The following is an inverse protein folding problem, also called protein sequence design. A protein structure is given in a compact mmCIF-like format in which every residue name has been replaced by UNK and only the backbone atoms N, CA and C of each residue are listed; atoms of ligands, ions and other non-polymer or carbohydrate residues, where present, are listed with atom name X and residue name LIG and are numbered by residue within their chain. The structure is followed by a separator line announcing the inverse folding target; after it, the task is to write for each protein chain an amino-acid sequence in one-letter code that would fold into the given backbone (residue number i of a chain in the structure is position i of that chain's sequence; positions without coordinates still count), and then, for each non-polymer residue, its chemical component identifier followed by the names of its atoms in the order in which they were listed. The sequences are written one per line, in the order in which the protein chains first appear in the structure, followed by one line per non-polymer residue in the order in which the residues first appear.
data_IF_166596555426
#
_entry.id   IF_166596555426
#
_cell.length_a   1.000
_cell.length_b   1.000
_cell.length_c   1.000
_cell.angle_alpha   90.00
_cell.angle_beta   90.00
_cell.angle_gamma   90.00
#
_symmetry.space_group_name_H-M   'P 1'
#
loop_
_entity.id
_entity.type
_entity.pdbx_description
1 polymer ?
#
# COMPACT_ATOMS: atom_id res chain seq x y z
N UNK A 1 -16.77 -4.87 -37.26
CA UNK A 1 -18.14 -5.57 -36.61
C UNK A 1 -17.80 -7.36 -36.01
N UNK A 2 -16.85 -7.71 -37.38
CA UNK A 2 -16.43 -9.10 -37.17
C UNK A 2 -15.14 -9.10 -35.84
N UNK A 3 -14.72 -8.44 -35.46
CA UNK A 3 -13.57 -8.61 -34.79
C UNK A 3 -13.94 -8.26 -33.50
N UNK A 4 -15.13 -7.31 -33.55
CA UNK A 4 -15.49 -6.67 -32.03
C UNK A 4 -16.50 -8.18 -31.40
N UNK A 5 -17.19 -8.67 -32.50
CA UNK A 5 -17.80 -9.96 -31.99
C UNK A 5 -17.11 -11.02 -31.36
N UNK A 6 -15.88 -11.06 -31.76
CA UNK A 6 -15.03 -12.15 -31.62
C UNK A 6 -14.65 -11.40 -30.34
N UNK A 7 -13.90 -10.18 -30.29
CA UNK A 7 -13.36 -9.82 -28.66
C UNK A 7 -14.74 -10.19 -27.56
N UNK A 8 -15.95 -9.20 -27.53
CA UNK A 8 -16.97 -9.80 -26.93
C UNK A 8 -16.79 -10.71 -26.19
N UNK A 9 -17.24 -12.35 -27.31
CA UNK A 9 -17.26 -13.04 -27.18
C UNK A 9 -16.14 -14.05 -26.22
N UNK A 10 -14.85 -13.54 -26.43
CA UNK A 10 -13.66 -14.11 -25.92
C UNK A 10 -14.11 -13.25 -24.25
N UNK A 11 -14.42 -11.83 -24.33
CA UNK A 11 -14.46 -11.35 -22.87
C UNK A 11 -15.33 -12.04 -22.18
N UNK A 12 -16.50 -12.21 -22.27
CA UNK A 12 -17.90 -12.84 -21.83
C UNK A 12 -17.05 -14.15 -21.52
N UNK A 13 -16.79 -15.03 -22.04
CA UNK A 13 -16.63 -16.44 -21.61
C UNK A 13 -15.33 -16.63 -21.19
N UNK A 14 -14.23 -15.87 -21.16
CA UNK A 14 -13.50 -15.65 -19.64
C UNK A 14 -14.05 -14.85 -18.37
N UNK A 15 -14.62 -13.79 -19.05
CA UNK A 15 -15.07 -13.31 -17.92
C UNK A 15 -16.06 -14.11 -16.17
N UNK A 16 -17.18 -14.95 -17.17
CA UNK A 16 -17.89 -16.17 -16.48
C UNK A 16 -17.04 -16.92 -16.17
N UNK A 17 -15.94 -17.60 -16.62
CA UNK A 17 -14.87 -18.58 -16.36
C UNK A 17 -14.12 -17.73 -14.86
N UNK A 18 -13.40 -16.82 -14.75
CA UNK A 18 -12.85 -15.86 -14.03
C UNK A 18 -13.34 -15.54 -12.75
N UNK A 19 -15.16 -15.14 -13.08
CA UNK A 19 -15.85 -14.98 -11.88
C UNK A 19 -16.49 -15.46 -11.18
N UNK A 20 -16.70 -17.25 -12.03
CA UNK A 20 -17.02 -18.21 -10.60
C UNK A 20 -16.03 -18.76 -10.27
N UNK A 21 -14.80 -19.03 -10.51
CA UNK A 21 -13.64 -19.17 -10.02
C UNK A 21 -12.94 -18.29 -9.06
N UNK A 22 -13.10 -16.95 -9.51
CA UNK A 22 -13.09 -15.78 -8.29
C UNK A 22 -13.75 -15.81 -7.20
N UNK A 23 -15.15 -15.73 -7.07
CA UNK A 23 -15.99 -15.94 -6.18
C UNK A 23 -15.76 -17.14 -5.10
N UNK A 24 -15.92 -18.04 -6.04
CA UNK A 24 -15.81 -19.77 -5.34
C UNK A 24 -14.60 -19.77 -4.16
N UNK A 25 -13.74 -19.11 -4.64
CA UNK A 25 -12.27 -18.79 -4.10
C UNK A 25 -12.20 -17.88 -2.94
N UNK A 26 -12.70 -16.56 -2.65
CA UNK A 26 -13.26 -15.69 -2.05
C UNK A 26 -15.01 -16.03 -0.69
N UNK A 27 -15.54 -16.91 -1.21
CA UNK A 27 -16.46 -17.36 -0.20
C UNK A 27 -15.38 -18.72 0.51
N UNK A 28 -14.94 -19.81 -0.16
CA UNK A 28 -13.89 -20.52 0.54
C UNK A 28 -13.22 -19.67 1.82
N UNK A 29 -12.27 -18.93 1.20
CA UNK A 29 -11.46 -18.09 2.07
C UNK A 29 -12.20 -17.48 3.14
N UNK A 30 -13.40 -17.04 2.99
CA UNK A 30 -14.21 -16.25 3.95
C UNK A 30 -14.68 -17.33 5.30
N UNK A 31 -15.17 -18.56 4.55
CA UNK A 31 -16.13 -19.62 5.02
C UNK A 31 -14.78 -19.94 6.25
N UNK A 32 -13.47 -20.47 5.70
CA UNK A 32 -12.27 -20.71 6.45
C UNK A 32 -12.17 -19.77 7.94
N UNK A 33 -12.45 -18.37 7.54
CA UNK A 33 -11.93 -17.10 8.17
C UNK A 33 -13.30 -17.41 9.99
N UNK A 34 -14.27 -17.90 9.27
CA UNK A 34 -15.12 -18.36 10.43
C UNK A 34 -16.43 -17.29 10.15
N UNK A 35 -16.49 -16.44 9.25
CA UNK A 35 -17.26 -15.09 9.17
C UNK A 35 -18.74 -15.20 9.03
N UNK A 36 -18.63 -16.77 8.48
CA UNK A 36 -19.91 -16.87 7.86
C UNK A 36 -21.16 -17.66 9.08
N UNK A 37 -20.77 -17.85 9.98
CA UNK A 37 -21.12 -18.68 10.89
C UNK A 37 -21.98 -18.23 12.05
N UNK A 38 -21.95 -16.97 12.63
CA UNK A 38 -22.42 -16.20 13.15
C UNK A 38 -23.49 -15.13 12.67
N UNK A 39 -23.79 -15.26 11.05
CA UNK A 39 -24.31 -14.34 10.09
C UNK A 39 -25.80 -14.92 10.02
N UNK A 40 -27.03 -14.33 9.90
CA UNK A 40 -27.95 -14.64 9.54
C UNK A 40 -27.53 -14.68 7.89
N UNK A 41 -28.59 -15.87 7.42
CA UNK A 41 -28.91 -16.17 6.11
C UNK A 41 -29.04 -14.91 4.62
N UNK A 42 -30.07 -14.31 5.58
CA UNK A 42 -29.79 -12.86 4.69
C UNK A 42 -29.06 -11.97 4.83
N UNK A 43 -28.14 -11.72 6.05
CA UNK A 43 -26.84 -11.10 5.90
C UNK A 43 -25.76 -11.84 5.13
N UNK A 44 -25.39 -12.90 5.19
CA UNK A 44 -24.31 -13.35 4.83
C UNK A 44 -24.60 -13.15 3.45
N UNK A 45 -25.86 -13.20 2.70
CA UNK A 45 -25.67 -13.15 1.31
C UNK A 45 -25.62 -12.13 1.07
N UNK A 46 -26.40 -11.03 1.83
CA UNK A 46 -25.51 -9.49 1.46
C UNK A 46 -24.14 -9.09 1.68
N UNK A 47 -23.76 -10.10 2.20
CA UNK A 47 -21.63 -9.80 2.01
C UNK A 47 -21.14 -10.60 0.94
N UNK A 48 -22.26 -12.18 1.31
CA UNK A 48 -21.70 -12.65 -0.15
C UNK A 48 -21.67 -11.77 -1.65
N UNK A 49 -22.95 -11.21 -1.72
CA UNK A 49 -22.55 -10.24 -3.05
C UNK A 49 -21.64 -8.82 -2.54
N UNK A 50 -21.62 -8.50 -2.27
CA UNK A 50 -20.54 -7.01 -1.49
C UNK A 50 -19.48 -8.03 -1.87
N UNK A 51 -18.99 -8.96 -1.80
CA UNK A 51 -17.67 -9.69 -2.02
C UNK A 51 -17.44 -9.69 -3.61
N UNK A 52 -18.45 -10.34 -4.13
CA UNK A 52 -18.52 -10.06 -5.30
C UNK A 52 -18.43 -9.12 -6.18
N UNK A 53 -19.42 -8.30 -6.13
CA UNK A 53 -19.45 -6.78 -6.48
C UNK A 53 -17.76 -6.07 -6.44
N UNK A 54 -16.90 -6.38 -5.17
CA UNK A 54 -15.11 -5.93 -4.93
C UNK A 54 -14.37 -6.73 -5.81
N UNK A 55 -15.30 -8.02 -6.19
CA UNK A 55 -14.14 -8.83 -7.19
C UNK A 55 -13.89 -8.51 -8.43
N UNK A 56 -15.61 -7.79 -8.97
CA UNK A 56 -15.46 -7.88 -9.94
C UNK A 56 -14.50 -6.60 -10.51
N UNK A 57 -14.53 -5.58 -9.61
CA UNK A 57 -13.17 -4.41 -10.68
C UNK A 57 -12.19 -5.07 -10.44
N UNK A 58 -11.59 -6.15 -10.02
CA UNK A 58 -10.28 -6.69 -10.38
C UNK A 58 -10.36 -7.60 -11.42
N UNK A 59 -11.53 -8.75 -12.25
CA UNK A 59 -11.69 -9.35 -12.72
C UNK A 59 -11.65 -8.89 -13.86
N UNK A 60 -12.37 -8.00 -14.28
CA UNK A 60 -13.07 -6.79 -15.35
C UNK A 60 -11.57 -6.52 -16.21
N UNK A 61 -10.22 -6.03 -15.42
CA UNK A 61 -9.18 -5.67 -15.80
C UNK A 61 -8.32 -7.35 -16.51
N UNK A 62 -8.80 -8.24 -16.16
CA UNK A 62 -8.15 -9.86 -15.93
C UNK A 62 -8.67 -10.24 -17.00
N UNK A 63 -9.62 -9.99 -17.17
CA UNK A 63 -10.44 -10.75 -18.23
C UNK A 63 -10.64 -10.04 -19.63
N UNK A 64 -10.68 -8.85 -19.22
CA UNK A 64 -9.98 -7.67 -20.53
C UNK A 64 -8.23 -8.54 -21.22
N UNK A 65 -7.91 -8.67 -20.24
CA UNK A 65 -6.22 -9.10 -20.88
C UNK A 65 -6.11 -9.92 -21.22
N UNK A 66 -6.84 -11.12 -21.08
CA UNK A 66 -6.72 -13.05 -21.91
C UNK A 66 -7.51 -12.31 -22.85
N UNK A 67 -8.60 -11.96 -22.80
CA UNK A 67 -9.44 -11.71 -24.35
C UNK A 67 -8.79 -10.87 -25.23
N UNK A 68 -8.21 -9.46 -24.96
CA UNK A 68 -7.38 -8.73 -25.84
C UNK A 68 -6.07 -9.67 -26.68
N UNK A 69 -5.40 -10.56 -25.17
CA UNK A 69 -4.12 -11.17 -26.02
C UNK A 69 -4.37 -12.27 -27.17
N UNK A 70 -5.45 -13.07 -26.77
CA UNK A 70 -6.38 -13.74 -27.36
C UNK A 70 -6.58 -13.37 -28.99
N UNK A 71 -7.56 -12.22 -28.89
CA UNK A 71 -7.69 -11.52 -30.30
C UNK A 71 -6.69 -11.56 -31.22
N UNK A 72 -5.73 -10.27 -30.79
CA UNK A 72 -4.55 -10.10 -31.08
C UNK A 72 -3.43 -11.33 -31.68
N UNK A 73 -3.37 -12.29 -31.06
CA UNK A 73 -2.55 -13.20 -31.41
C UNK A 73 -3.40 -13.97 -32.56
N UNK A 74 -4.65 -14.23 -32.50
CA UNK A 74 -5.08 -14.74 -33.47
C UNK A 74 -5.46 -14.24 -34.76
N UNK A 75 -4.97 -13.07 -34.68
CA UNK A 75 -5.15 -12.22 -35.98
C UNK A 75 -4.17 -12.70 -37.44
N UNK A 76 -5.00 -12.91 -38.60
CA UNK A 76 -4.56 -13.62 -39.54
C UNK A 76 -3.49 -13.13 -40.34
N UNK A 77 -3.51 -11.28 -40.42
CA UNK A 77 -2.38 -10.69 -41.22
C UNK A 77 -1.33 -9.67 -40.47
N UNK A 78 -0.35 -9.34 -41.26
CA UNK A 78 0.70 -9.21 -40.58
C UNK A 78 1.37 -7.29 -40.49
N UNK A 79 -0.24 -6.74 -41.12
CA UNK A 79 0.38 -5.63 -41.38
C UNK A 79 -0.49 -4.41 -40.24
N UNK A 80 0.35 -3.57 -39.96
CA UNK A 80 0.82 -2.77 -38.89
C UNK A 80 -0.73 -1.58 -39.08
N UNK A 81 -1.10 -1.73 -39.69
CA UNK A 81 -2.26 -0.51 -39.87
C UNK A 81 -3.64 -1.46 -39.60
N UNK A 82 -3.52 -2.85 -39.79
CA UNK A 82 -5.21 -3.66 -39.16
C UNK A 82 -4.92 -4.05 -37.66
N UNK A 83 -3.67 -3.96 -37.14
CA UNK A 83 -3.41 -3.61 -35.86
C UNK A 83 -4.40 -2.31 -34.81
N UNK A 84 -3.71 -1.54 -35.39
CA UNK A 84 -4.38 0.37 -34.88
C UNK A 84 -5.43 0.02 -35.26
N UNK A 85 -6.48 -0.30 -36.28
CA UNK A 85 -7.89 -0.69 -36.94
C UNK A 85 -8.40 -1.90 -35.67
N UNK A 86 -8.14 -2.43 -35.70
CA UNK A 86 -8.28 -3.46 -34.57
C UNK A 86 -8.22 -2.29 -32.71
N UNK A 87 -7.23 -2.57 -32.59
CA UNK A 87 -7.20 -1.68 -31.66
C UNK A 87 -8.37 -0.30 -31.06
N UNK A 88 -8.25 0.32 -32.24
CA UNK A 88 -9.42 1.11 -31.96
C UNK A 88 -11.00 0.64 -32.05
N UNK A 89 -11.33 -0.31 -32.65
CA UNK A 89 -12.38 -1.56 -32.20
C UNK A 89 -12.48 -2.23 -31.11
N UNK A 90 -11.73 -2.02 -30.35
CA UNK A 90 -11.76 -3.01 -28.73
C UNK A 90 -11.59 -1.62 -28.10
N UNK A 91 -11.17 -0.31 -28.10
CA UNK A 91 -11.94 0.38 -27.43
C UNK A 91 -13.14 0.83 -27.24
N UNK A 92 -14.15 0.18 -27.74
CA UNK A 92 -15.48 0.51 -28.33
C UNK A 92 -15.49 -0.26 -26.50
N UNK A 93 -15.44 -1.34 -26.63
CA UNK A 93 -15.55 -2.24 -25.52
C UNK A 93 -14.81 -1.80 -23.79
N UNK A 94 -13.72 -1.07 -24.06
CA UNK A 94 -12.63 -0.66 -23.23
C UNK A 94 -13.67 0.39 -22.68
N UNK A 95 -14.09 1.35 -23.46
CA UNK A 95 -14.70 2.29 -22.92
C UNK A 95 -16.23 2.32 -21.91
N UNK A 96 -16.93 1.58 -22.21
CA UNK A 96 -17.70 1.13 -21.20
C UNK A 96 -17.74 0.20 -20.16
N UNK A 97 -16.52 -0.39 -20.04
CA UNK A 97 -16.11 -1.31 -19.18
C UNK A 97 -15.37 -0.20 -18.02
N UNK A 98 -14.22 0.95 -18.44
CA UNK A 98 -13.60 1.75 -17.51
C UNK A 98 -14.53 2.79 -17.08
N UNK A 99 -15.46 2.96 -17.57
CA UNK A 99 -16.72 3.81 -16.88
C UNK A 99 -17.61 2.98 -15.92
N UNK A 100 -17.68 2.24 -16.25
CA UNK A 100 -18.49 1.20 -15.51
C UNK A 100 -17.44 1.13 -13.84
N UNK A 101 -16.21 0.39 -14.46
CA UNK A 101 -15.45 0.78 -12.95
C UNK A 101 -15.00 1.78 -12.39
N UNK A 102 -15.11 3.23 -12.92
CA UNK A 102 -15.32 4.33 -12.13
C UNK A 102 -16.49 4.62 -11.71
N UNK A 103 -17.68 4.35 -11.93
CA UNK A 103 -18.72 4.20 -11.71
C UNK A 103 -18.69 3.87 -10.06
N UNK A 104 -18.62 2.22 -10.57
CA UNK A 104 -18.64 1.97 -8.57
C UNK A 104 -17.51 2.23 -7.87
N UNK A 105 -15.84 2.58 -8.81
CA UNK A 105 -14.85 2.81 -7.35
C UNK A 105 -15.36 4.57 -6.58
N UNK A 106 -15.81 5.07 -7.06
CA UNK A 106 -16.22 6.70 -7.03
C UNK A 106 -17.49 6.83 -6.14
N UNK A 107 -18.49 5.81 -6.68
CA UNK A 107 -19.87 6.01 -6.36
C UNK A 107 -20.81 4.89 -5.05
N UNK A 108 -20.42 3.38 -5.82
CA UNK A 108 -21.28 2.29 -5.25
C UNK A 108 -19.76 1.88 -4.11
N UNK A 109 -18.52 1.28 -4.11
CA UNK A 109 -17.74 1.00 -3.35
C UNK A 109 -18.09 1.94 -1.90
N UNK A 110 -18.07 3.52 -1.89
CA UNK A 110 -18.16 4.13 -1.03
C UNK A 110 -19.06 4.12 0.27
N UNK A 111 -20.11 3.92 -0.51
CA UNK A 111 -21.53 3.41 -0.27
C UNK A 111 -21.16 2.12 0.80
N UNK A 112 -21.00 1.46 -0.03
CA UNK A 112 -21.17 -0.38 0.58
C UNK A 112 -19.89 -0.28 1.86
N UNK A 113 -18.59 0.70 1.51
CA UNK A 113 -17.70 0.92 2.98
C UNK A 113 -18.72 1.54 3.71
N UNK A 114 -19.60 2.46 3.49
CA UNK A 114 -20.14 2.96 4.89
C UNK A 114 -21.20 2.10 5.36
N UNK A 115 -22.03 1.06 5.07
CA UNK A 115 -22.83 0.38 5.41
C UNK A 115 -21.99 -0.66 6.05
N UNK A 116 -20.34 -1.45 5.81
CA UNK A 116 -20.10 -2.19 6.37
C UNK A 116 -19.30 -1.44 7.19
N UNK A 117 -18.98 0.01 7.85
CA UNK A 117 -18.25 0.48 8.63
C UNK A 117 -19.87 0.36 9.93
N UNK A 118 -20.70 0.86 9.72
CA UNK A 118 -22.08 1.10 10.49
C UNK A 118 -22.35 -0.11 11.03
N UNK A 119 -22.44 -1.41 10.05
CA UNK A 119 -22.40 -2.59 10.99
C UNK A 119 -21.47 -3.52 11.76
N UNK A 120 -20.21 -2.52 11.48
CA UNK A 120 -18.97 -3.34 12.38
C UNK A 120 -18.84 -2.61 14.01
N UNK A 121 -19.67 -1.11 13.56
CA UNK A 121 -19.77 -0.16 14.66
C UNK A 121 -20.95 -0.57 15.91
N UNK A 122 -22.11 -0.89 15.38
CA UNK A 122 -23.19 -1.58 15.94
C UNK A 122 -23.06 -3.12 16.72
N UNK A 123 -22.19 -4.28 15.82
CA UNK A 123 -21.87 -5.03 16.56
C UNK A 123 -20.97 -4.57 17.49
N UNK A 124 -19.63 -3.37 17.82
CA UNK A 124 -18.95 -3.14 18.63
C UNK A 124 -19.40 -2.84 19.86
N UNK A 125 -21.15 -2.38 19.66
CA UNK A 125 -22.15 -1.82 20.73
C UNK A 125 -22.85 -2.93 21.40
N UNK A 126 -23.42 -3.75 20.36
CA UNK A 126 -24.34 -4.51 20.59
C UNK A 126 -24.12 -6.07 21.22
N UNK A 127 -22.73 -6.03 21.52
CA UNK A 127 -21.90 -7.03 21.64
C UNK A 127 -20.91 -7.15 22.65
N UNK A 128 -20.95 -8.05 23.91
CA UNK A 128 -19.94 -8.37 25.00
C UNK A 128 -18.70 -7.92 24.08
N UNK A 129 -17.85 -7.46 24.70
CA UNK A 129 -16.54 -7.05 24.53
C UNK A 129 -15.79 -8.32 24.24
N UNK A 130 -15.76 -9.49 24.63
CA UNK A 130 -15.21 -10.50 24.53
C UNK A 130 -15.55 -11.02 22.79
N UNK A 131 -17.15 -10.61 22.72
CA UNK A 131 -17.12 -11.39 21.11
C UNK A 131 -16.57 -10.01 19.96
N UNK A 132 -16.88 -8.63 20.67
CA UNK A 132 -16.25 -7.62 19.51
C UNK A 132 -14.51 -7.88 19.08
N UNK A 133 -13.78 -8.26 20.45
CA UNK A 133 -12.19 -8.84 20.34
C UNK A 133 -12.08 -10.00 19.60
N UNK A 134 -13.37 -11.34 19.61
CA UNK A 134 -13.35 -12.38 18.59
C UNK A 134 -13.26 -12.47 17.41
N UNK A 135 -14.20 -11.12 16.80
CA UNK A 135 -14.42 -10.40 15.63
C UNK A 135 -13.41 -9.49 14.83
N UNK A 136 -12.10 -9.21 15.64
CA UNK A 136 -10.93 -8.20 15.45
C UNK A 136 -10.96 -7.12 15.09
N UNK A 137 -12.19 -5.99 15.19
CA UNK A 137 -12.65 -5.16 15.17
C UNK A 137 -11.91 -4.11 16.02
N UNK A 138 -10.68 -3.58 15.54
CA UNK A 138 -10.24 -2.53 16.20
C UNK A 138 -10.60 -1.26 15.94
N UNK A 139 -10.58 0.02 16.50
CA UNK A 139 -10.97 1.11 16.47
C UNK A 139 -9.78 2.06 15.29
N UNK A 140 -8.85 1.36 14.99
CA UNK A 140 -7.40 1.84 14.27
C UNK A 140 -8.18 1.68 12.98
N UNK A 141 -8.57 0.41 12.91
CA UNK A 141 -8.54 -0.30 11.30
C UNK A 141 -10.14 0.33 11.02
N UNK A 142 -10.92 0.89 11.59
CA UNK A 142 -12.56 1.42 11.28
C UNK A 142 -11.98 3.22 10.98
N UNK A 143 -10.84 3.72 11.82
CA UNK A 143 -9.95 4.88 11.17
C UNK A 143 -9.73 4.74 10.37
N UNK A 144 -8.80 3.45 9.80
CA UNK A 144 -7.59 3.66 8.03
C UNK A 144 -8.58 3.40 7.19
N UNK A 145 -10.12 2.65 7.57
CA UNK A 145 -10.93 2.84 6.41
C UNK A 145 -11.50 3.92 5.97
N UNK A 146 -11.60 5.06 6.80
CA UNK A 146 -12.18 6.67 6.64
C UNK A 146 -12.36 6.93 5.16
N UNK A 147 -11.02 7.45 4.70
CA UNK A 147 -11.03 7.48 3.17
C UNK A 147 -11.62 6.63 2.17
N UNK A 148 -12.10 5.29 2.53
CA UNK A 148 -12.25 4.20 1.32
C UNK A 148 -13.86 4.47 1.73
N UNK A 149 -14.52 5.41 2.42
CA UNK A 149 -16.12 5.83 2.64
C UNK A 149 -16.59 6.84 2.01
N UNK A 150 -15.53 7.73 1.71
CA UNK A 150 -16.08 9.28 1.59
C UNK A 150 -16.59 9.29 0.10
N UNK A 151 -16.99 10.17 -0.34
CA UNK A 151 -17.59 10.49 -2.33
C UNK A 151 -16.23 11.09 -2.40
N UNK A 152 -16.55 11.16 -4.09
CA UNK A 152 -15.27 12.05 -4.81
C UNK A 152 -15.07 13.37 -4.08
N UNK A 153 -16.49 14.24 -4.29
CA UNK A 153 -16.30 15.57 -3.57
C UNK A 153 -15.29 15.66 -2.22
N UNK A 154 -15.79 14.97 -1.46
CA UNK A 154 -15.49 14.68 0.42
C UNK A 154 -14.20 14.49 0.05
N UNK A 155 -13.70 13.28 -0.17
CA UNK A 155 -12.28 13.06 -0.24
C UNK A 155 -11.23 14.36 -1.06
N UNK A 156 -11.90 15.09 -1.79
CA UNK A 156 -10.72 15.83 -2.80
C UNK A 156 -11.03 16.93 -1.56
N UNK A 157 -12.12 18.18 -1.59
CA UNK A 157 -11.95 18.96 0.02
C UNK A 157 -11.14 18.64 1.02
N UNK A 158 -11.35 17.07 1.81
CA UNK A 158 -10.63 16.47 2.62
C UNK A 158 -8.51 16.66 2.67
N UNK A 159 -8.45 16.25 0.96
CA UNK A 159 -7.23 16.23 0.45
C UNK A 159 -6.88 17.70 0.50
N UNK A 160 -7.76 18.71 -0.43
CA UNK A 160 -7.29 20.02 -0.21
C UNK A 160 -6.82 20.84 1.15
N UNK A 161 -7.81 20.61 1.75
CA UNK A 161 -7.87 20.83 3.45
C UNK A 161 -6.88 20.17 4.28
N UNK A 162 -6.51 19.17 4.17
CA UNK A 162 -5.17 18.50 5.07
C UNK A 162 -3.81 19.14 3.96
N UNK A 163 -3.87 19.20 2.85
CA UNK A 163 -2.60 19.56 1.96
C UNK A 163 -2.31 21.51 2.35
N UNK A 164 -3.14 21.94 2.38
CA UNK A 164 -3.48 23.19 3.18
C UNK A 164 -3.15 23.19 4.62
N UNK A 165 -3.72 22.90 5.67
CA UNK A 165 -3.08 22.29 7.07
C UNK A 165 -1.79 22.04 7.10
N UNK A 166 -1.50 21.17 6.17
CA UNK A 166 0.12 20.30 5.88
C UNK A 166 1.14 21.41 6.05
N UNK A 167 1.27 22.83 4.73
CA UNK A 167 1.60 23.50 4.15
C UNK A 167 2.09 24.51 5.46
N UNK A 168 0.44 24.69 6.10
CA UNK A 168 0.54 26.10 7.00
C UNK A 168 1.75 24.99 8.23
N UNK A 169 1.59 24.16 8.43
CA UNK A 169 2.85 23.54 9.64
C UNK A 169 4.02 23.74 9.12
N UNK A 170 4.15 23.52 8.10
CA UNK A 170 5.82 23.35 7.16
C UNK A 170 6.07 24.63 7.34
N UNK A 171 5.17 25.67 7.05
CA UNK A 171 5.94 27.19 7.02
C UNK A 171 6.03 27.30 8.27
N UNK A 172 5.54 26.97 9.39
CA UNK A 172 5.63 27.66 10.87
C UNK A 172 6.85 27.16 11.17
N UNK A 173 6.95 25.71 10.87
CA UNK A 173 8.24 24.81 10.95
C UNK A 173 9.61 25.89 10.32
N UNK A 174 9.60 26.24 9.14
CA UNK A 174 10.54 26.69 8.71
C UNK A 174 10.78 28.00 9.24
N UNK A 175 9.76 29.28 9.45
CA UNK A 175 9.75 30.13 10.50
C UNK A 175 10.50 30.27 11.87
N UNK A 176 10.35 28.89 12.66
CA UNK A 176 10.79 28.59 13.73
C UNK A 176 11.77 28.20 13.94
N UNK A 177 12.40 27.53 12.60
CA UNK A 177 13.76 27.17 12.60
C UNK A 177 14.41 28.07 12.56
N UNK A 178 14.42 29.29 11.62
CA UNK A 178 14.90 30.43 11.36
C UNK A 178 15.51 31.19 12.30
N UNK A 179 14.25 31.84 14.18
CA UNK A 179 14.66 32.15 14.84
C UNK A 179 15.47 31.46 15.73
N UNK A 180 15.72 30.10 15.18
CA UNK A 180 16.80 29.71 16.18
C UNK A 180 18.46 29.87 15.84
N UNK A 181 19.46 29.44 16.64
CA UNK A 181 21.05 29.32 16.43
C UNK A 181 21.56 28.37 15.51
N UNK A 182 21.88 27.85 14.55
CA UNK A 182 22.35 27.27 13.87
C UNK A 182 22.88 25.97 14.16
N UNK A 183 23.58 26.18 15.44
CA UNK A 183 23.53 24.86 16.43
C UNK A 183 22.92 24.17 16.70
N UNK A 184 21.17 24.58 17.07
CA UNK A 184 20.05 24.05 18.05
C UNK A 184 18.90 23.88 16.68
N UNK A 185 19.02 25.14 15.69
CA UNK A 185 18.34 24.84 14.34
C UNK A 185 18.58 23.70 13.91
N UNK A 186 19.82 23.22 13.48
CA UNK A 186 20.33 21.99 12.59
C UNK A 186 19.85 20.86 13.26
N UNK A 187 19.86 20.39 14.72
CA UNK A 187 19.91 19.17 15.70
C UNK A 187 18.43 19.29 15.82
N UNK A 188 17.85 20.59 15.68
CA UNK A 188 15.99 19.99 15.63
C UNK A 188 15.89 19.52 14.30
N UNK A 189 16.24 20.35 13.69
CA UNK A 189 16.21 20.18 11.97
C UNK A 189 16.08 18.55 11.63
N UNK A 190 16.92 17.63 12.12
CA UNK A 190 17.65 16.45 11.98
C UNK A 190 17.00 15.39 12.95
N UNK A 191 16.28 16.22 13.92
CA UNK A 191 15.88 15.28 15.41
C UNK A 191 14.38 14.80 14.97
N UNK A 192 13.46 16.18 14.27
CA UNK A 192 12.63 16.14 13.87
C UNK A 192 12.34 15.58 12.22
N UNK A 193 12.93 15.33 11.66
CA UNK A 193 13.67 14.87 10.34
C UNK A 193 12.57 15.91 9.34
N UNK A 194 12.55 17.12 9.27
CA UNK A 194 11.85 18.16 8.77
C UNK A 194 12.51 17.91 7.18
N UNK A 195 13.63 17.73 6.79
CA UNK A 195 13.41 17.28 5.35
C UNK A 195 12.83 16.75 4.99
N UNK A 196 12.48 15.31 5.45
CA UNK A 196 11.68 14.05 4.66
C UNK A 196 10.23 14.83 4.89
N UNK A 197 9.24 15.72 5.69
CA UNK A 197 8.62 16.30 5.76
C UNK A 197 8.55 17.30 4.70
N UNK A 198 9.36 17.99 3.86
CA UNK A 198 9.76 19.15 2.97
C UNK A 198 9.90 20.22 3.32
N UNK A 199 10.68 20.37 5.12
CA UNK A 199 11.12 21.77 5.22
C UNK A 199 12.14 22.52 4.82
N UNK A 200 12.05 22.91 4.17
CA UNK A 200 13.29 23.73 3.37
C UNK A 200 13.83 24.81 4.37
N UNK A 201 14.97 24.16 4.71
CA UNK A 201 16.07 25.06 5.61
C UNK A 201 16.47 26.20 4.90
N UNK A 202 16.24 26.99 5.13
CA UNK A 202 17.06 28.21 4.90
C UNK A 202 17.52 28.79 6.10
N UNK A 203 19.08 29.15 5.74
CA UNK A 203 19.59 29.54 6.88
C UNK A 203 20.03 30.89 6.86
N UNK A 204 19.32 31.40 7.95
CA UNK A 204 18.95 32.80 8.56
C UNK A 204 19.82 33.45 9.20
N UNK A 205 20.65 34.53 9.37
CA UNK A 205 21.44 34.93 10.86
C UNK A 205 20.74 35.01 11.62
N UNK A 206 21.02 34.68 12.99
CA UNK A 206 20.61 34.41 14.27
C UNK A 206 20.06 35.89 14.95
N UNK A 207 18.97 35.69 15.44
CA UNK A 207 18.49 36.72 16.61
C UNK A 207 19.34 36.73 17.73
N UNK A 208 19.46 38.15 18.51
CA UNK A 208 19.70 38.34 19.86
C UNK A 208 18.97 37.72 21.14
N UNK A 209 17.91 36.74 20.51
CA UNK A 209 17.32 36.20 21.49
C UNK A 209 17.99 35.26 23.27
N UNK A 210 17.62 35.59 24.35
CA UNK A 210 17.92 34.77 25.24
C UNK A 210 17.72 33.20 24.91
N UNK A 211 18.85 32.35 25.44
CA UNK A 211 19.28 30.89 25.71
C UNK A 211 17.99 29.97 25.94
N UNK A 212 17.38 30.16 26.78
CA UNK A 212 15.96 29.50 27.65
C UNK A 212 15.10 30.16 26.88
N UNK A 213 14.81 31.00 26.12
CA UNK A 213 13.49 31.69 25.05
C UNK A 213 13.73 30.06 23.77
N UNK A 214 14.91 30.43 23.67
CA UNK A 214 15.46 29.72 22.31
C UNK A 214 14.96 28.29 22.16
N UNK A 215 15.56 27.61 23.52
CA UNK A 215 15.11 25.89 23.87
C UNK A 215 13.44 25.68 24.07
N UNK A 216 13.30 26.74 24.39
CA UNK A 216 11.80 26.60 24.67
C UNK A 216 10.88 26.23 23.11
N UNK A 217 11.31 27.68 22.42
CA UNK A 217 10.75 27.23 20.94
C UNK A 217 11.42 26.16 20.85
N UNK A 218 11.96 25.81 20.47
CA UNK A 218 13.00 24.58 19.98
C UNK A 218 12.45 23.05 20.46
N UNK A 219 12.18 23.03 21.97
CA UNK A 219 11.87 22.10 22.41
C UNK A 219 9.84 21.60 22.11
N UNK A 220 9.02 23.09 22.38
CA UNK A 220 7.60 23.14 22.88
C UNK A 220 7.11 23.53 21.37
N UNK A 221 7.25 24.10 20.68
CA UNK A 221 6.46 24.33 19.78
C UNK A 221 6.48 24.22 18.57
N UNK A 222 8.28 24.04 18.19
CA UNK A 222 8.34 23.82 16.96
C UNK A 222 8.35 21.71 17.16
N UNK A 223 8.27 21.56 18.14
CA UNK A 223 7.89 20.13 18.10
C UNK A 223 6.66 19.69 18.02
N UNK A 224 5.76 20.27 18.48
CA UNK A 224 4.18 20.49 18.50
C UNK A 224 3.88 20.70 16.80
N UNK A 225 4.45 21.58 16.08
CA UNK A 225 3.91 21.49 14.23
C UNK A 225 4.77 20.42 13.78
N UNK A 226 5.93 19.75 14.13
CA UNK A 226 6.49 18.92 13.02
C UNK A 226 5.95 17.61 13.49
N UNK A 227 5.28 17.64 14.87
CA UNK A 227 4.53 16.24 15.04
C UNK A 227 3.13 16.34 14.76
N UNK A 228 2.78 17.06 14.50
CA UNK A 228 1.55 17.97 13.81
C UNK A 228 1.90 17.59 11.85
N UNK A 229 2.44 18.15 11.98
CA UNK A 229 2.92 17.79 10.61
C UNK A 229 3.12 16.51 10.16
N UNK A 230 4.06 15.43 10.58
CA UNK A 230 4.14 14.13 10.41
C UNK A 230 2.41 13.69 10.30
N UNK A 231 1.52 13.76 11.67
CA UNK A 231 0.63 13.07 11.16
C UNK A 231 -0.51 13.40 10.50
N UNK A 232 -0.18 14.64 9.99
CA UNK A 232 -1.39 15.50 8.75
C UNK A 232 -0.99 14.76 7.38
N UNK A 233 0.59 14.84 7.26
CA UNK A 233 1.32 13.94 6.46
C UNK A 233 0.76 12.27 5.99
N UNK A 234 0.80 11.04 6.75
CA UNK A 234 0.21 9.86 7.38
C UNK A 234 -1.11 10.25 6.50
N UNK A 235 -1.90 11.20 7.26
CA UNK A 235 -3.61 11.46 6.96
C UNK A 235 -3.32 11.39 5.52
N UNK A 236 -2.42 12.71 5.05
CA UNK A 236 -2.58 13.36 3.67
C UNK A 236 -2.36 12.20 2.86
N UNK A 237 -1.39 10.88 3.11
CA UNK A 237 -0.76 9.98 2.15
C UNK A 237 -1.77 9.10 2.01
N UNK A 238 -2.62 8.73 3.27
CA UNK A 238 -3.81 7.49 2.93
C UNK A 238 -4.99 8.06 1.95
N UNK A 239 -4.81 9.47 2.09
CA UNK A 239 -6.12 10.17 1.43
C UNK A 239 -5.73 10.08 -0.51
N UNK A 240 -4.57 10.57 -0.53
CA UNK A 240 -4.16 10.44 -1.99
C UNK A 240 -4.20 9.01 -2.43
N UNK A 241 -3.40 8.40 -1.49
CA UNK A 241 -3.33 6.69 -2.00
C UNK A 241 -4.88 5.77 -2.18
N UNK A 242 -5.65 6.31 -1.75
CA UNK A 242 -7.23 6.48 -1.84
C UNK A 242 -7.37 7.14 -3.20
N UNK A 243 -7.43 8.18 -3.15
CA UNK A 243 -7.57 8.80 -4.75
C UNK A 243 -7.03 8.22 -5.90
N UNK A 244 -5.85 7.98 -6.10
CA UNK A 244 -4.89 7.54 -6.30
C UNK A 244 -5.50 5.98 -6.90
N UNK A 245 -5.82 5.29 -6.01
CA UNK A 245 -6.19 3.93 -6.11
C UNK A 245 -7.25 3.75 -7.35
N UNK A 246 -8.39 4.43 -6.82
CA UNK A 246 -9.79 4.72 -7.42
C UNK A 246 -9.20 4.96 -8.86
N UNK A 247 -8.75 6.56 -9.40
CA UNK A 247 -8.14 6.44 -10.37
C UNK A 247 -7.52 5.78 -11.18
N UNK A 248 -6.47 4.82 -10.96
CA UNK A 248 -5.71 4.19 -11.26
C UNK A 248 -6.44 2.79 -11.75
N UNK A 249 -7.44 2.51 -10.79
CA UNK A 249 -8.10 1.04 -11.36
C UNK A 249 -8.50 1.48 -12.81
N UNK A 250 -9.33 2.48 -13.18
CA UNK A 250 -10.04 3.41 -14.15
C UNK A 250 -8.36 2.84 -15.72
N UNK A 251 -7.88 3.66 -15.68
CA UNK A 251 -6.45 4.18 -16.04
C UNK A 251 -5.83 2.72 -16.26
N UNK A 252 -5.72 1.69 -15.21
CA UNK A 252 -5.05 0.37 -15.50
C UNK A 252 -5.89 -0.37 -17.00
N UNK A 253 -7.11 -0.63 -16.98
CA UNK A 253 -7.73 -0.88 -18.07
C UNK A 253 -7.42 -0.96 -19.30
N UNK A 254 -7.12 0.54 -19.56
CA UNK A 254 -6.27 0.81 -20.68
C UNK A 254 -5.18 0.37 -20.97
N UNK A 255 -4.20 0.67 -19.75
CA UNK A 255 -2.77 0.39 -20.07
C UNK A 255 -2.35 -1.23 -20.34
N UNK A 256 -3.98 -2.43 -19.53
CA UNK A 256 -3.49 -4.03 -19.60
C UNK A 256 -4.01 -3.78 -21.06
N UNK A 257 -5.49 -3.32 -21.84
CA UNK A 257 -5.40 -3.07 -23.36
C UNK A 257 -4.70 -3.14 -24.02
N UNK A 258 -3.58 -2.22 -24.17
CA UNK A 258 -2.63 -1.95 -25.03
C UNK A 258 -1.38 -2.99 -25.17
N UNK A 259 -1.65 -3.03 -23.20
CA UNK A 259 0.06 -3.94 -23.35
C UNK A 259 -0.63 -5.54 -23.73
N UNK A 260 -1.44 -5.91 -23.44
CA UNK A 260 -1.94 -7.20 -23.62
C UNK A 260 -1.94 -7.05 -25.15
N UNK A 261 -2.97 -6.09 -26.02
CA UNK A 261 -2.84 -6.18 -27.48
C UNK A 261 -1.63 -6.02 -28.09
N UNK A 262 -0.26 -5.31 -27.93
CA UNK A 262 1.12 -5.08 -28.25
C UNK A 262 1.35 -6.97 -28.48
N UNK A 263 1.43 -7.77 -26.80
CA UNK A 263 1.48 -8.57 -26.70
C UNK A 263 1.57 -9.83 -27.63
N UNK A 264 -0.16 -9.95 -27.95
CA UNK A 264 -0.72 -10.56 -28.53
C UNK A 264 -0.30 -10.86 -30.09
N UNK A 265 -0.14 -9.57 -30.11
CA UNK A 265 0.49 -9.08 -31.53
C UNK A 265 1.80 -9.72 -31.98
N UNK A 266 2.86 -9.51 -30.89
CA UNK A 266 4.20 -9.49 -31.44
C UNK A 266 4.29 -11.38 -30.51
N UNK A 267 3.83 -12.04 -30.13
CA UNK A 267 3.96 -13.05 -30.03
C UNK A 267 3.59 -14.56 -31.06
N UNK A 268 3.35 -13.83 -31.95
CA UNK A 268 2.87 -14.17 -33.21
C UNK A 268 4.50 -14.69 -34.01
N UNK A 269 5.30 -13.40 -33.75
CA UNK A 269 6.41 -13.79 -34.62
C UNK A 269 7.27 -15.18 -33.95
N UNK A 270 7.98 -16.01 -34.39
CA UNK A 270 8.69 -16.72 -34.13
C UNK A 270 9.73 -16.90 -33.28
N UNK A 271 10.49 -15.52 -33.80
CA UNK A 271 12.04 -15.11 -33.10
C UNK A 271 11.47 -14.11 -31.83
N UNK A 272 10.55 -13.33 -31.84
CA UNK A 272 9.72 -12.99 -29.89
C UNK A 272 9.53 -13.92 -29.55
N UNK A 273 8.67 -15.15 -29.75
CA UNK A 273 8.83 -15.98 -28.92
C UNK A 273 9.95 -16.39 -28.27
N UNK A 274 11.14 -16.83 -29.07
CA UNK A 274 12.04 -17.46 -28.11
C UNK A 274 12.79 -16.17 -27.46
N UNK A 275 12.37 -14.99 -27.91
CA UNK A 275 12.75 -13.88 -26.48
C UNK A 275 12.43 -13.46 -25.63
N UNK A 276 10.73 -13.62 -25.41
CA UNK A 276 9.76 -14.00 -24.26
C UNK A 276 10.04 -15.28 -23.36
N UNK A 277 10.46 -16.63 -24.32
CA UNK A 277 10.87 -17.42 -23.07
C UNK A 277 11.90 -17.04 -22.79
N UNK A 278 13.15 -16.16 -22.89
CA UNK A 278 14.75 -16.37 -22.23
C UNK A 278 14.00 -15.29 -21.09
N UNK A 279 13.05 -14.30 -21.62
CA UNK A 279 13.03 -12.87 -20.42
C UNK A 279 12.02 -13.87 -19.56
N UNK A 280 10.92 -14.74 -19.63
CA UNK A 280 10.14 -15.68 -18.64
C UNK A 280 11.35 -16.43 -17.69
N UNK A 281 12.42 -16.72 -17.88
CA UNK A 281 13.83 -17.46 -17.77
C UNK A 281 14.10 -17.02 -16.88
N UNK A 282 14.68 -15.41 -17.09
CA UNK A 282 15.15 -14.48 -16.25
C UNK A 282 14.30 -13.92 -15.11
N UNK A 283 13.25 -13.70 -15.50
CA UNK A 283 12.40 -13.23 -14.24
C UNK A 283 11.89 -14.44 -13.48
N UNK A 284 12.09 -15.85 -13.36
CA UNK A 284 12.03 -16.13 -12.96
C UNK A 284 13.20 -16.60 -12.11
N UNK A 285 14.20 -16.52 -12.30
CA UNK A 285 16.13 -16.69 -11.89
C UNK A 285 16.17 -15.59 -11.23
N UNK A 286 15.71 -14.43 -11.54
CA UNK A 286 15.74 -13.10 -10.61
C UNK A 286 14.88 -13.21 -8.93
N UNK A 287 13.53 -14.01 -9.25
CA UNK A 287 12.94 -14.23 -8.01
C UNK A 287 13.78 -15.20 -7.36
N UNK A 288 14.27 -16.51 -7.64
CA UNK A 288 15.21 -17.00 -7.04
C UNK A 288 16.16 -16.16 -6.51
N UNK A 289 16.83 -15.69 -6.86
CA UNK A 289 18.07 -15.15 -6.37
C UNK A 289 17.80 -14.02 -5.34
N UNK A 290 16.40 -13.45 -5.56
CA UNK A 290 15.81 -12.39 -4.28
C UNK A 290 15.54 -13.20 -2.82
N UNK A 291 15.24 -14.50 -3.44
CA UNK A 291 14.63 -15.64 -2.09
C UNK A 291 15.88 -15.84 -1.66
N UNK A 292 16.65 -16.00 -2.11
CA UNK A 292 18.10 -17.11 -1.70
C UNK A 292 18.98 -15.36 -0.88
N UNK A 293 18.83 -14.72 -1.65
CA UNK A 293 19.43 -13.23 -1.01
C UNK A 293 18.96 -12.97 0.39
N UNK A 294 17.18 -13.47 0.31
CA UNK A 294 17.18 -12.84 1.50
C UNK A 294 16.78 -13.89 2.83
N UNK A 295 17.19 -15.15 2.53
CA UNK A 295 17.55 -16.37 3.37
C UNK A 295 18.83 -16.46 3.65
N UNK A 296 20.08 -15.59 2.74
CA UNK A 296 21.21 -15.55 3.20
C UNK A 296 21.62 -14.62 4.25
N UNK A 297 20.78 -13.35 3.76
CA UNK A 297 20.62 -12.36 4.74
C UNK A 297 20.25 -12.79 6.73
N UNK A 298 19.01 -13.09 5.99
CA UNK A 298 18.33 -14.21 7.54
C UNK A 298 19.42 -14.99 7.98
N UNK A 299 20.43 -15.86 7.64
CA UNK A 299 21.10 -16.48 8.18
C UNK A 299 22.22 -15.62 9.06
N UNK A 300 22.81 -14.78 7.89
CA UNK A 300 24.01 -13.32 8.51
C UNK A 300 23.79 -12.95 9.60
N UNK A 301 22.38 -12.54 9.52
CA UNK A 301 21.89 -11.99 10.97
C UNK A 301 21.81 -13.00 12.00
N UNK A 302 21.75 -14.14 11.80
CA UNK A 302 21.54 -15.19 13.27
C UNK A 302 23.13 -15.23 13.14
N UNK A 303 24.04 -15.70 12.46
CA UNK A 303 25.35 -15.82 12.80
C UNK A 303 25.81 -14.33 14.03
N UNK A 304 25.48 -13.77 13.25
CA UNK A 304 26.01 -11.80 14.17
C UNK A 304 25.27 -12.11 15.08
N UNK A 305 24.03 -12.16 15.64
CA UNK A 305 23.83 -12.52 16.90
C UNK A 305 23.96 -13.10 17.90
N UNK A 306 24.68 -14.35 17.30
CA UNK A 306 25.03 -15.23 17.83
C UNK A 306 26.39 -15.10 18.49
N UNK A 307 27.25 -14.63 17.21
CA UNK A 307 28.60 -14.26 17.49
C UNK A 307 28.35 -12.72 18.74
N UNK A 308 27.74 -12.15 18.61
CA UNK A 308 27.98 -10.71 19.63
C UNK A 308 27.48 -12.03 21.08
N UNK A 309 26.22 -12.48 21.48
CA UNK A 309 26.35 -13.31 22.51
C UNK A 309 27.09 -13.72 23.06
N UNK A 310 27.88 -15.10 21.60
CA UNK A 310 29.42 -15.04 22.71
C UNK A 310 30.87 -14.20 22.95
N UNK A 311 30.69 -13.36 22.32
CA UNK A 311 31.43 -12.05 22.87
C UNK A 311 31.39 -11.84 23.86
N UNK A 312 29.91 -11.10 23.91
CA UNK A 312 28.82 -10.69 25.63
C UNK A 312 29.16 -11.65 27.01
N UNK A 313 29.00 -13.01 26.51
CA UNK A 313 29.23 -14.03 27.71
C UNK A 313 30.70 -14.15 27.95
N UNK A 314 31.61 -14.00 26.71
CA UNK A 314 32.85 -14.14 27.42
C UNK A 314 33.52 -12.98 28.28
N UNK A 315 32.82 -11.94 27.68
CA UNK A 315 33.30 -10.06 28.37
C UNK A 315 32.82 -10.34 30.42
N UNK A 316 31.26 -11.03 30.20
CA UNK A 316 30.77 -10.79 31.49
C UNK A 316 31.97 -12.35 32.00
N UNK A 317 31.93 -13.23 31.59
CA UNK A 317 33.14 -14.63 32.27
C UNK A 317 34.31 -13.51 32.48
N UNK A 318 35.21 -12.57 31.55
CA UNK A 318 36.30 -12.26 32.05
C UNK A 318 36.03 -11.27 33.18
N UNK A 319 35.07 -10.58 33.14
CA UNK A 319 34.89 -9.33 34.56
C UNK A 319 34.17 -10.23 35.98
N UNK A 320 33.64 -11.12 35.68
CA UNK A 320 33.56 -12.26 36.91
C UNK A 320 34.60 -12.96 37.39
N UNK A 321 35.83 -13.05 36.89
CA UNK A 321 36.88 -13.66 37.11
C UNK A 321 38.09 -12.54 37.57
N UNK A 322 37.78 -11.38 37.02
CA UNK A 322 38.56 -10.21 37.76
C UNK A 322 37.85 -9.96 38.99
N UNK A 323 36.56 -9.49 39.24
CA UNK A 323 35.85 -9.64 40.39
C UNK A 323 36.45 -10.54 41.52
N UNK A 324 36.16 -11.57 41.45
CA UNK A 324 36.81 -12.89 42.08
C UNK A 324 37.81 -12.74 42.66
N UNK A 325 39.35 -12.27 41.79
CA UNK A 325 40.39 -11.93 42.08
C UNK A 325 40.74 -11.02 42.93
N UNK A 326 39.90 -9.64 42.69
CA UNK A 326 40.23 -8.49 43.44
C UNK A 326 39.38 -8.73 44.82
N UNK A 327 38.38 -9.87 45.16
CA UNK A 327 38.34 -10.30 46.92
C UNK A 327 39.09 -11.29 47.15
N UNK A 328 39.45 -12.11 46.33
CA UNK A 328 40.65 -12.68 46.80
C UNK A 328 41.53 -12.01 47.17
N UNK A 329 42.34 -11.16 46.56
CA UNK A 329 43.37 -10.36 46.81
C UNK A 329 43.06 -8.83 48.19
N UNK A 330 41.83 -8.68 48.65
CA UNK A 330 41.40 -7.79 49.82
C UNK A 330 41.28 -9.22 51.07
N UNK A 331 41.22 -10.30 50.70
CA UNK A 331 41.46 -11.16 52.14
C UNK A 331 42.77 -11.64 52.35
N UNK A 332 43.74 -11.41 51.24
CA UNK A 332 45.59 -11.72 52.08
C UNK A 332 45.25 -10.51 52.28
N UNK A 333 45.13 -9.42 52.28
CA UNK A 333 45.79 -8.13 52.93
C UNK A 333 45.08 -8.08 54.44
N UNK A 334 44.65 -8.90 55.01
CA UNK A 334 43.81 -8.80 56.42
C UNK A 334 44.63 -9.26 57.23
N UNK A 335 45.45 -10.76 57.06
CA UNK A 335 46.46 -11.32 57.66
C UNK A 335 47.80 -10.76 57.93
#
# INVERSE_FOLDING_TARGET
MKHFKKFCKYFIAIFSIAAVCGFTGLVIKEADNGTFYDLDTKEALGFCVQLGLTALTSLIPYSLSVATFLVFWAMDREKWSVFFRTLAIGLILVLPLSAMTYYYDWFVRPQMMVISVIKKVEMKQSYPQSLADKYGVSMEQILNKKPMSMSKTKLTAQIDSLETSFQADIDTCGLLLSMLPDTLASKAYDCYRLERIGVVYQYAVHPTASEDSLMYVAHTELYQHAFGAWKISNELQRHKQEYFGRTLNTGCIYIAYILFAFLGYLFRFKPIKKILAVFAVLIVAAWIYNEINSIVQGYAKKLNTESHQIVDDTYKEIDEIRESKQREMKTDTQL
#
